data_IF_795147001418
#
_entry.id   IF_795147001418
#
_cell.length_a   1.000
_cell.length_b   1.000
_cell.length_c   1.000
_cell.angle_alpha   90.00
_cell.angle_beta   90.00
_cell.angle_gamma   90.00
#
_symmetry.space_group_name_H-M   'P 1'
#
loop_
_entity.id
_entity.type
_entity.pdbx_description
1 polymer ?
#
# COMPACT_ATOMS: atom_id res chain seq x y z
N UNK A 1 1.55 5.73 9.39
CA UNK A 1 -0.34 6.10 9.05
C UNK A 1 -1.18 5.63 9.89
N UNK A 2 -1.56 4.40 9.75
CA UNK A 2 -2.31 2.64 10.40
C UNK A 2 -1.89 3.01 11.62
N UNK A 3 -0.95 3.00 11.96
CA UNK A 3 -0.42 2.76 13.66
C UNK A 3 -1.09 3.78 14.43
N UNK A 4 -1.30 5.36 13.73
CA UNK A 4 -2.01 6.78 14.70
C UNK A 4 -3.44 7.19 14.09
N UNK A 5 -4.58 5.64 13.29
CA UNK A 5 -5.33 5.71 13.46
C UNK A 5 -5.88 6.98 12.04
N UNK A 6 -4.99 7.14 11.08
CA UNK A 6 -4.90 8.12 10.19
C UNK A 6 -5.54 6.94 9.03
N UNK A 7 -6.51 7.17 8.18
CA UNK A 7 -7.11 6.70 6.88
C UNK A 7 -6.03 6.86 5.92
N UNK A 8 -6.14 5.59 5.11
CA UNK A 8 -5.69 6.13 3.77
C UNK A 8 -6.18 7.06 2.97
N UNK A 9 -4.92 8.00 1.83
CA UNK A 9 -6.04 9.30 1.82
C UNK A 9 -6.83 7.77 0.24
N UNK A 10 -7.73 8.54 -0.22
CA UNK A 10 -8.50 8.13 -1.58
C UNK A 10 -7.70 8.19 -2.80
N UNK A 11 -6.14 7.93 -2.77
CA UNK A 11 -5.20 8.24 -3.99
C UNK A 11 -5.24 6.60 -4.69
N UNK A 12 -5.19 6.50 -5.99
CA UNK A 12 -4.92 5.33 -6.97
C UNK A 12 -3.27 5.39 -6.53
N UNK A 13 -2.48 4.15 -6.72
CA UNK A 13 -1.28 3.84 -6.51
C UNK A 13 -1.09 2.96 -7.48
N UNK A 14 0.26 2.95 -8.16
CA UNK A 14 0.61 2.30 -8.74
C UNK A 14 2.06 1.91 -8.66
N UNK A 15 2.70 0.52 -8.86
CA UNK A 15 3.93 -0.19 -9.07
C UNK A 15 4.75 0.01 -10.10
N UNK A 16 5.84 0.76 -9.90
CA UNK A 16 6.73 0.72 -11.16
C UNK A 16 7.12 -0.58 -11.81
N UNK A 17 7.68 -1.06 -10.75
CA UNK A 17 8.11 -2.47 -11.20
C UNK A 17 7.58 -3.43 -11.99
N UNK A 18 6.38 -3.87 -11.57
CA UNK A 18 5.57 -4.79 -12.05
C UNK A 18 5.70 -3.80 -13.92
N UNK A 19 4.95 -2.81 -14.00
CA UNK A 19 5.29 -1.63 -15.14
C UNK A 19 6.56 -2.05 -16.18
N UNK A 20 7.34 -2.02 -15.67
CA UNK A 20 9.23 -1.70 -16.07
C UNK A 20 9.21 -3.35 -16.42
N UNK A 21 8.53 -4.67 -15.90
CA UNK A 21 8.69 -6.14 -16.10
C UNK A 21 8.01 -6.47 -17.56
N UNK A 22 6.55 -5.48 -17.16
CA UNK A 22 5.63 -6.30 -18.15
C UNK A 22 5.65 -5.04 -19.56
N UNK A 23 5.94 -4.02 -19.69
CA UNK A 23 5.72 -2.76 -20.52
C UNK A 23 6.93 -2.89 -21.40
N UNK A 24 8.23 -3.14 -20.67
CA UNK A 24 9.49 -2.75 -21.14
C UNK A 24 10.41 -3.83 -21.60
N UNK A 25 10.75 -4.92 -20.76
CA UNK A 25 11.88 -5.91 -20.51
C UNK A 25 11.66 -6.77 -19.88
N UNK A 26 10.88 -8.06 -19.89
CA UNK A 26 10.99 -8.77 -18.54
C UNK A 26 12.08 -9.88 -18.50
N UNK A 27 13.20 -10.00 -19.28
CA UNK A 27 14.06 -10.32 -19.00
C UNK A 27 15.47 -9.35 -18.15
N UNK A 28 15.12 -8.73 -18.25
CA UNK A 28 16.00 -7.18 -17.40
C UNK A 28 16.09 -7.14 -15.76
N UNK A 29 17.60 -6.94 -15.61
CA UNK A 29 17.20 -7.13 -14.10
C UNK A 29 16.16 -5.42 -13.38
N UNK A 30 15.20 -5.89 -12.78
CA UNK A 30 14.92 -4.94 -12.30
C UNK A 30 15.18 -4.21 -10.87
N UNK A 31 16.31 -4.45 -10.82
CA UNK A 31 16.36 -3.35 -9.52
C UNK A 31 17.37 -2.11 -9.50
N UNK A 32 16.49 -0.98 -8.71
CA UNK A 32 16.48 0.07 -8.92
C UNK A 32 17.44 0.86 -9.74
N UNK A 33 18.83 0.60 -8.86
CA UNK A 33 19.98 0.89 -9.19
C UNK A 33 20.02 0.29 -10.61
N UNK A 34 20.08 -0.58 -11.34
CA UNK A 34 19.88 -1.64 -12.31
C UNK A 34 19.37 -0.92 -13.64
N UNK A 35 18.06 -0.29 -13.24
CA UNK A 35 17.41 0.67 -13.89
C UNK A 35 17.71 2.02 -14.02
N UNK A 36 18.37 3.04 -13.05
CA UNK A 36 18.79 4.00 -13.10
C UNK A 36 20.15 4.32 -13.48
N UNK A 37 20.97 3.32 -13.54
CA UNK A 37 22.03 3.53 -14.45
C UNK A 37 22.30 3.43 -15.95
N UNK A 38 20.52 2.42 -16.39
CA UNK A 38 20.41 2.48 -17.75
C UNK A 38 19.67 3.56 -18.34
N UNK A 39 18.38 3.89 -17.51
CA UNK A 39 17.70 5.25 -17.67
C UNK A 39 17.68 6.73 -17.76
N UNK A 40 18.96 6.92 -16.42
CA UNK A 40 19.23 8.18 -15.99
C UNK A 40 20.09 8.30 -15.49
N UNK A 41 21.49 8.45 -16.57
CA UNK A 41 22.83 8.58 -16.59
C UNK A 41 22.94 9.91 -16.14
N UNK A 42 22.23 10.98 -16.01
CA UNK A 42 22.79 12.50 -15.81
C UNK A 42 22.36 12.26 -14.27
N UNK A 43 21.08 11.26 -13.75
CA UNK A 43 21.09 11.62 -12.06
C UNK A 43 21.60 10.62 -11.39
N UNK A 44 22.99 11.30 -10.45
CA UNK A 44 23.54 10.24 -9.40
C UNK A 44 22.87 9.86 -8.24
N UNK A 45 22.05 8.31 -8.44
CA UNK A 45 21.33 7.83 -8.03
C UNK A 45 22.26 7.17 -6.76
N UNK A 46 21.80 7.70 -5.33
CA UNK A 46 22.14 7.16 -3.84
C UNK A 46 21.69 6.38 -2.86
N UNK A 47 21.85 5.35 -3.49
CA UNK A 47 21.42 3.88 -2.46
C UNK A 47 20.91 4.28 -0.81
N UNK A 48 19.74 3.99 -1.07
CA UNK A 48 19.41 4.19 0.28
C UNK A 48 19.38 5.66 1.12
N UNK A 49 19.64 6.72 0.15
CA UNK A 49 18.86 7.87 0.34
C UNK A 49 17.19 7.69 -0.07
N UNK A 50 17.02 8.12 1.11
CA UNK A 50 15.35 8.29 0.56
C UNK A 50 14.61 9.01 -0.33
N UNK A 51 15.75 10.20 -0.30
CA UNK A 51 14.81 11.20 -1.43
C UNK A 51 15.72 10.99 -2.67
N UNK A 52 16.50 10.47 -3.06
CA UNK A 52 17.50 9.50 -3.95
C UNK A 52 16.58 8.67 -4.21
N UNK A 53 15.96 7.54 -3.61
CA UNK A 53 15.38 6.23 -3.83
C UNK A 53 13.92 6.36 -4.71
N UNK A 54 13.37 7.88 -3.77
CA UNK A 54 11.81 7.64 -4.31
C UNK A 54 12.12 9.00 -5.83
N UNK A 55 12.89 9.67 -6.01
CA UNK A 55 13.59 10.63 -7.64
C UNK A 55 13.81 9.11 -8.24
N UNK A 56 14.82 8.48 -8.15
CA UNK A 56 15.36 7.54 -9.16
C UNK A 56 14.21 6.62 -9.93
N UNK A 57 13.12 6.16 -9.30
CA UNK A 57 11.64 5.66 -9.80
C UNK A 57 11.23 6.18 -11.08
N UNK A 58 11.10 7.90 -10.49
CA UNK A 58 10.27 8.78 -11.31
C UNK A 58 11.18 8.64 -12.61
N UNK A 59 12.04 9.22 -12.66
CA UNK A 59 12.73 9.44 -13.57
C UNK A 59 13.12 8.06 -14.55
N UNK A 60 13.48 7.06 -13.91
CA UNK A 60 13.48 5.43 -14.76
C UNK A 60 11.88 5.75 -15.35
N UNK A 61 11.01 5.76 -15.17
CA UNK A 61 9.35 5.52 -15.36
C UNK A 61 9.55 6.83 -16.49
N UNK A 62 9.68 7.54 -16.20
CA UNK A 62 9.16 8.43 -17.62
C UNK A 62 10.34 8.56 -18.77
N UNK A 63 11.44 8.16 -18.60
CA UNK A 63 12.45 7.82 -19.50
C UNK A 63 12.46 6.47 -20.36
N UNK A 64 11.97 5.48 -19.60
CA UNK A 64 12.05 3.90 -19.82
C UNK A 64 11.02 3.52 -20.28
N UNK A 65 9.73 4.26 -20.14
CA UNK A 65 8.16 3.92 -20.84
C UNK A 65 7.64 5.13 -21.34
N UNK A 66 7.11 4.98 -23.28
CA UNK A 66 6.92 5.93 -23.86
C UNK A 66 5.80 6.53 -23.05
N UNK A 67 4.80 5.43 -23.21
CA UNK A 67 3.31 6.14 -22.66
C UNK A 67 3.46 5.74 -20.91
N UNK A 68 4.06 6.16 -20.02
CA UNK A 68 4.38 6.10 -18.90
C UNK A 68 3.34 6.52 -17.83
N UNK A 69 2.38 7.24 -18.36
CA UNK A 69 0.95 7.96 -17.52
C UNK A 69 -0.42 7.19 -17.97
N UNK A 70 -0.69 5.96 -19.63
CA UNK A 70 -1.37 5.04 -19.75
C UNK A 70 -1.04 3.68 -18.65
N UNK A 71 0.74 3.73 -18.92
CA UNK A 71 1.32 2.44 -18.16
C UNK A 71 0.76 2.17 -16.50
N UNK A 72 1.13 3.55 -15.99
CA UNK A 72 0.74 3.35 -14.75
C UNK A 72 -0.81 3.54 -14.09
N UNK A 73 -1.52 4.42 -14.84
CA UNK A 73 -2.97 4.31 -14.59
C UNK A 73 -3.70 2.86 -15.05
N UNK A 74 -3.02 2.06 -16.08
CA UNK A 74 -3.52 0.91 -16.09
C UNK A 74 -2.97 -0.74 -14.79
N UNK A 75 -2.09 -0.26 -14.32
CA UNK A 75 -1.63 -0.87 -13.10
C UNK A 75 -1.92 -0.10 -11.81
N UNK A 76 -2.57 1.42 -11.72
CA UNK A 76 -2.87 1.74 -10.62
C UNK A 76 -4.32 0.54 -9.79
N UNK A 77 -3.94 1.00 -8.67
CA UNK A 77 -4.68 0.15 -7.62
C UNK A 77 -5.03 1.16 -6.23
N UNK A 78 -6.36 1.60 -5.64
CA UNK A 78 -6.91 2.16 -4.66
C UNK A 78 -5.91 1.56 -3.38
N UNK A 79 -5.08 3.28 -2.89
CA UNK A 79 -4.35 2.94 -1.68
C UNK A 79 -4.42 1.94 -0.71
N UNK A 80 -5.85 1.85 -0.33
CA UNK A 80 -5.63 0.38 0.57
C UNK A 80 -5.29 -0.77 -0.17
N UNK A 81 -5.92 -1.08 -0.76
CA UNK A 81 -5.83 -2.22 -1.92
C UNK A 81 -4.27 -2.45 -2.31
N UNK A 82 -3.16 -1.31 -2.58
CA UNK A 82 -1.83 -1.54 -3.13
C UNK A 82 -1.26 -1.69 -1.61
N UNK A 83 -1.62 -0.94 -0.48
CA UNK A 83 -1.36 -1.39 0.57
C UNK A 83 -0.90 -2.46 1.77
N UNK A 84 -2.37 -3.35 1.31
CA UNK A 84 -2.19 -4.95 1.16
C UNK A 84 -1.53 -5.84 0.46
N UNK A 85 -1.53 -5.04 -0.94
CA UNK A 85 -0.34 -6.40 -2.08
C UNK A 85 0.77 -6.38 -1.73
N UNK A 86 1.14 -4.75 -1.17
CA UNK A 86 2.51 -4.63 -1.25
C UNK A 86 3.59 -4.81 -0.14
N UNK A 87 2.50 -5.23 0.99
CA UNK A 87 3.12 -5.90 2.52
C UNK A 87 2.93 -4.54 3.08
N UNK A 88 2.85 -3.05 2.96
CA UNK A 88 2.79 -1.59 3.10
C UNK A 88 1.86 -1.88 4.47
N UNK A 89 0.89 -2.63 4.61
CA UNK A 89 0.76 -2.14 5.65
C UNK A 89 1.26 -3.71 6.88
N UNK A 90 2.02 -3.00 7.41
CA UNK A 90 3.10 -3.50 8.70
C UNK A 90 2.15 -3.89 9.89
N UNK A 91 0.72 -3.29 9.81
CA UNK A 91 0.09 -3.66 11.31
C UNK A 91 -0.98 -3.94 10.31
N UNK A 92 -1.01 -5.63 10.67
CA UNK A 92 -2.52 -6.14 11.69
C UNK A 92 -2.92 -5.79 12.33
N UNK A 93 -4.11 -4.55 12.60
CA UNK A 93 -4.77 -4.28 14.05
C UNK A 93 -4.66 -5.56 14.62
N UNK A 94 -3.87 -6.02 15.18
CA UNK A 94 -4.20 -7.42 16.08
C UNK A 94 -5.08 -6.43 17.28
N UNK A 95 -6.63 -7.11 17.53
CA UNK A 95 -8.07 -6.45 18.56
C UNK A 95 -7.21 -6.09 19.59
N UNK A 96 -6.50 -5.18 19.41
CA UNK A 96 -6.22 -4.43 20.88
C UNK A 96 -7.19 -3.97 21.20
N UNK A 97 -7.94 -4.17 21.78
CA UNK A 97 -8.90 -3.82 22.88
C UNK A 97 -8.42 -3.71 23.77
N UNK A 98 -7.71 -3.12 24.57
CA UNK A 98 -7.59 -2.57 25.93
C UNK A 98 -8.39 -2.99 27.05
N UNK A 99 -9.56 -3.01 26.87
CA UNK A 99 -10.48 -2.51 27.49
C UNK A 99 -10.92 -4.11 27.20
N UNK A 100 -11.37 -4.39 28.53
CA UNK A 100 -12.25 -5.89 28.65
C UNK A 100 -14.09 -5.46 28.63
N UNK A 101 -14.84 -6.19 27.55
CA UNK A 101 -16.01 -6.05 27.75
C UNK A 101 -16.90 -6.59 28.74
N UNK A 102 -16.24 -6.80 29.79
CA UNK A 102 -16.89 -7.30 30.92
C UNK A 102 -18.24 -6.42 31.71
N UNK A 103 -18.86 -5.84 31.23
CA UNK A 103 -20.23 -5.64 31.64
C UNK A 103 -21.21 -6.64 31.14
N UNK A 104 -21.54 -7.39 32.44
CA UNK A 104 -22.78 -8.40 32.15
C UNK A 104 -24.00 -7.07 32.51
N UNK A 105 -24.07 -7.20 31.12
CA UNK A 105 -25.80 -6.31 31.02
C UNK A 105 -26.39 -7.54 31.06
N UNK A 106 -27.12 -7.69 32.31
CA UNK A 106 -28.45 -8.43 32.51
C UNK A 106 -29.35 -8.07 31.55
N UNK A 107 -29.17 -9.60 30.35
CA UNK A 107 -30.75 -9.39 29.13
C UNK A 107 -31.78 -9.17 29.88
N UNK A 108 -32.78 -7.85 29.73
CA UNK A 108 -34.05 -7.73 30.12
C UNK A 108 -34.78 -8.88 29.21
N UNK A 109 -34.78 -10.17 29.69
CA UNK A 109 -36.02 -10.75 28.85
C UNK A 109 -36.22 -12.12 30.33
N UNK A 110 -37.83 -12.12 30.60
CA UNK A 110 -37.72 -12.59 31.70
C UNK A 110 -38.57 -11.93 32.67
N UNK A 111 -39.78 -11.53 32.78
CA UNK A 111 -40.35 -10.99 33.67
C UNK A 111 -41.54 -11.54 32.77
N UNK A 112 -42.36 -12.18 32.58
CA UNK A 112 -43.57 -13.37 31.74
C UNK A 112 -43.99 -14.31 32.75
N UNK A 113 -44.71 -13.74 33.55
CA UNK A 113 -45.33 -14.81 34.55
C UNK A 113 -46.20 -14.54 35.44
N UNK A 114 -47.70 -14.62 34.99
CA UNK A 114 -48.67 -14.51 35.51
C UNK A 114 -49.30 -15.83 36.05
N UNK A 115 -49.38 -16.12 37.17
CA UNK A 115 -50.56 -17.13 37.57
C UNK A 115 -50.82 -17.05 39.19
N UNK A 116 -51.85 -16.53 40.25
CA UNK A 116 -52.95 -17.35 40.19
C UNK A 116 -52.81 -18.66 41.08
N UNK A 117 -52.47 -18.39 42.72
CA UNK A 117 -53.53 -19.43 43.38
C UNK A 117 -53.62 -18.68 44.72
#
# INVERSE_FOLDING_TARGET
MLVWGIRPPMWMFSDSLPVFKLAVNPNEGATLATLASRYTLWFPHVQRDALSDAKAPMYVVTMGISDWQTACMAFATICRRFMTSVGLNTFIIRDSNPFPTGINTPSITEISGVSDT
#
